data_IF_039008696207
#
_entry.id   IF_039008696207
#
_cell.length_a   1.000
_cell.length_b   1.000
_cell.length_c   1.000
_cell.angle_alpha   90.00
_cell.angle_beta   90.00
_cell.angle_gamma   90.00
#
_symmetry.space_group_name_H-M   'P 1'
#
loop_
_entity.id
_entity.type
_entity.pdbx_description
1 polymer ?
#
# COMPACT_ATOMS: atom_id res chain seq x y z
N UNK A 1 31.83 27.02 -42.08
CA UNK A 1 30.03 27.01 -41.84
C UNK A 1 29.46 25.25 -41.81
N UNK A 2 29.99 24.89 -42.98
CA UNK A 2 28.96 23.36 -42.73
C UNK A 2 29.12 22.66 -41.73
N UNK A 3 30.00 22.32 -41.25
CA UNK A 3 30.16 22.02 -39.98
C UNK A 3 29.50 22.64 -38.84
N UNK A 4 29.32 23.60 -37.96
CA UNK A 4 28.50 24.21 -37.12
C UNK A 4 27.35 24.03 -37.30
N UNK A 5 26.94 24.01 -39.15
CA UNK A 5 25.62 23.45 -38.90
C UNK A 5 24.86 21.99 -39.02
N UNK A 6 25.85 21.00 -39.26
CA UNK A 6 25.92 20.03 -38.62
C UNK A 6 25.78 19.96 -37.06
N UNK A 7 26.80 20.80 -36.43
CA UNK A 7 26.32 20.24 -34.84
C UNK A 7 24.88 20.98 -34.52
N UNK A 8 24.71 22.19 -34.75
CA UNK A 8 23.42 22.67 -34.46
C UNK A 8 22.34 21.63 -34.79
N UNK A 9 22.01 20.97 -36.28
CA UNK A 9 21.43 20.05 -36.38
C UNK A 9 21.06 18.84 -35.48
N UNK A 10 22.39 18.71 -35.21
CA UNK A 10 22.54 17.23 -34.07
C UNK A 10 22.24 17.47 -32.63
N UNK A 11 22.21 18.90 -32.33
CA UNK A 11 22.21 19.27 -31.68
C UNK A 11 20.80 19.98 -30.89
N UNK A 12 20.13 20.51 -31.67
CA UNK A 12 18.29 20.17 -31.81
C UNK A 12 17.65 18.84 -31.93
N UNK A 13 18.05 17.64 -32.94
CA UNK A 13 17.75 16.72 -32.64
C UNK A 13 17.37 16.17 -31.34
N UNK A 14 18.73 15.95 -30.86
CA UNK A 14 19.26 15.63 -29.19
C UNK A 14 18.37 16.22 -28.53
N UNK A 15 18.27 17.60 -28.54
CA UNK A 15 17.11 17.86 -27.57
C UNK A 15 15.57 18.04 -27.69
N UNK A 16 15.07 18.04 -28.96
CA UNK A 16 14.04 17.63 -29.29
C UNK A 16 13.53 15.93 -28.73
N UNK A 17 14.28 15.29 -29.42
CA UNK A 17 14.39 13.68 -28.42
C UNK A 17 13.91 13.34 -27.07
N UNK A 18 15.05 13.87 -26.49
CA UNK A 18 15.30 14.58 -24.79
C UNK A 18 14.02 14.77 -24.52
N UNK A 19 13.30 16.40 -25.22
CA UNK A 19 12.29 16.38 -24.71
C UNK A 19 11.03 15.53 -24.21
N UNK A 20 11.34 14.84 -25.77
CA UNK A 20 9.89 14.01 -26.17
C UNK A 20 9.93 12.94 -25.01
N UNK A 21 11.25 11.89 -24.66
CA UNK A 21 11.80 11.14 -23.46
C UNK A 21 10.90 11.33 -22.36
N UNK A 22 11.37 12.66 -22.02
CA UNK A 22 10.67 13.25 -20.57
C UNK A 22 8.69 13.68 -20.75
N UNK A 23 8.57 14.09 -21.82
CA UNK A 23 7.19 13.85 -21.61
C UNK A 23 6.46 12.65 -21.57
N UNK A 24 7.17 11.89 -22.84
CA UNK A 24 6.53 10.10 -22.65
C UNK A 24 6.70 9.64 -21.38
N UNK A 25 7.76 10.50 -20.56
CA UNK A 25 8.09 9.65 -19.01
C UNK A 25 7.11 10.09 -18.48
N UNK A 26 6.65 11.43 -18.38
CA UNK A 26 5.81 12.30 -17.03
C UNK A 26 4.16 11.03 -18.01
N UNK A 27 3.91 11.34 -19.13
CA UNK A 27 2.77 10.48 -19.30
C UNK A 27 2.43 9.09 -18.86
N UNK A 28 3.50 8.53 -19.21
CA UNK A 28 3.71 6.85 -18.31
C UNK A 28 3.19 6.89 -16.96
N UNK A 29 4.16 7.97 -16.57
CA UNK A 29 3.90 8.43 -15.40
C UNK A 29 2.36 8.72 -14.68
N UNK A 30 2.11 9.74 -15.06
CA UNK A 30 -0.02 9.94 -15.33
C UNK A 30 -0.65 8.60 -15.64
N UNK A 31 -0.43 8.02 -16.53
CA UNK A 31 -1.00 7.01 -17.00
C UNK A 31 -0.97 5.70 -16.79
N UNK A 32 -0.42 5.30 -15.48
CA UNK A 32 0.15 4.68 -14.51
C UNK A 32 -0.39 4.68 -13.21
N UNK A 33 -1.03 6.07 -13.16
CA UNK A 33 -1.11 6.89 -11.64
C UNK A 33 -0.20 6.98 -10.53
N UNK A 34 0.84 6.82 -11.40
CA UNK A 34 2.42 7.19 -10.53
C UNK A 34 2.59 8.68 -10.28
N UNK A 35 2.10 9.12 -10.77
CA UNK A 35 1.80 10.66 -9.77
C UNK A 35 1.16 10.91 -8.50
N UNK A 36 1.94 11.03 -7.37
CA UNK A 36 1.46 11.59 -6.32
C UNK A 36 0.56 13.20 -6.11
N UNK A 37 -0.40 13.11 -5.96
CA UNK A 37 -1.19 14.99 -6.23
C UNK A 37 -1.24 15.40 -4.90
N UNK A 38 -0.78 14.43 -3.96
CA UNK A 38 -0.92 14.81 -2.30
C UNK A 38 0.44 13.91 -1.45
N UNK A 39 1.65 14.79 -1.37
CA UNK A 39 2.58 14.40 -0.79
C UNK A 39 2.35 14.30 0.83
N UNK A 40 1.04 14.29 1.59
CA UNK A 40 1.00 13.84 2.69
C UNK A 40 0.08 12.78 3.19
N UNK A 41 -0.47 12.21 1.89
CA UNK A 41 -1.42 11.17 2.01
C UNK A 41 -0.63 10.12 1.67
N UNK A 42 -1.26 8.87 2.26
CA UNK A 42 -0.88 7.59 1.69
C UNK A 42 -1.60 7.19 0.49
N UNK A 43 -0.69 6.74 -0.87
CA UNK A 43 -1.47 6.74 -1.92
C UNK A 43 -1.25 5.52 -2.62
N UNK A 44 -2.51 4.34 -2.94
CA UNK A 44 -2.34 3.03 -3.32
C UNK A 44 -2.50 2.99 -4.79
N UNK A 45 -1.15 2.92 -5.78
CA UNK A 45 -1.44 2.49 -6.96
C UNK A 45 -2.43 1.65 -7.98
N UNK A 46 -2.44 0.52 -7.06
CA UNK A 46 -3.29 -0.54 -7.32
C UNK A 46 -2.41 -1.96 -7.15
N UNK A 47 -3.35 -2.69 -7.30
CA UNK A 47 -2.86 -4.51 -7.31
C UNK A 47 -2.23 -4.82 -8.76
N UNK A 48 -1.29 -5.31 -8.66
CA UNK A 48 -0.09 -5.52 -10.15
C UNK A 48 -0.01 -6.72 -10.40
N UNK A 49 -0.53 -7.58 -9.15
CA UNK A 49 0.08 -9.27 -9.80
C UNK A 49 -1.34 -10.05 -9.78
N UNK A 50 -1.19 -11.21 -10.56
CA UNK A 50 -2.65 -12.06 -10.70
C UNK A 50 -2.13 -13.40 -10.70
N UNK A 51 -0.83 -13.40 -9.59
CA UNK A 51 -0.65 -14.98 -9.15
C UNK A 51 -1.48 -15.51 -8.47
N UNK A 52 -1.65 -16.48 -8.05
CA UNK A 52 -2.47 -17.36 -7.68
C UNK A 52 -1.50 -17.07 -6.02
N UNK A 53 -2.27 -17.09 -4.88
CA UNK A 53 -1.72 -17.07 -3.57
C UNK A 53 -0.77 -15.91 -3.64
N UNK A 54 -0.53 -14.92 -4.32
CA UNK A 54 0.19 -13.53 -4.33
C UNK A 54 -0.15 -12.42 -4.86
N UNK A 55 -0.10 -11.51 -3.71
CA UNK A 55 -0.66 -10.05 -3.91
C UNK A 55 0.68 -8.93 -3.98
N UNK A 56 0.92 -8.11 -5.12
CA UNK A 56 1.34 -6.89 -5.22
C UNK A 56 0.82 -5.65 -4.76
N UNK A 57 1.56 -4.65 -4.16
CA UNK A 57 0.80 -3.35 -4.32
C UNK A 57 1.77 -2.50 -4.70
N UNK A 58 1.12 -2.02 -5.58
CA UNK A 58 2.73 0.20 -5.01
C UNK A 58 2.36 0.87 -4.06
N UNK A 59 2.50 1.45 -3.51
CA UNK A 59 2.03 2.43 -2.64
C UNK A 59 3.00 3.23 -1.98
N UNK A 60 2.77 4.51 -2.26
CA UNK A 60 3.49 6.33 -1.47
C UNK A 60 3.50 5.97 0.12
N UNK A 61 3.73 6.03 0.46
CA UNK A 61 4.25 6.69 2.10
C UNK A 61 4.01 7.56 2.02
N UNK A 62 3.40 8.68 2.72
CA UNK A 62 3.93 10.03 3.15
C UNK A 62 4.91 10.54 4.01
N UNK A 63 6.05 10.94 4.29
CA UNK A 63 6.93 11.45 5.31
C UNK A 63 6.24 11.46 6.82
N UNK A 64 7.13 10.29 7.60
CA UNK A 64 6.56 9.31 8.54
C UNK A 64 7.16 7.99 9.04
N UNK A 65 6.73 7.15 9.71
CA UNK A 65 7.23 6.01 9.88
C UNK A 65 5.83 5.23 10.06
N UNK A 66 5.79 3.93 9.72
CA UNK A 66 4.65 2.85 9.08
C UNK A 66 5.40 1.78 9.36
N UNK A 67 4.42 0.69 9.33
CA UNK A 67 4.28 -0.71 9.50
C UNK A 67 3.65 -1.09 8.54
N UNK A 68 3.87 -2.88 7.56
CA UNK A 68 3.10 -3.37 6.87
C UNK A 68 2.70 -4.73 7.40
N UNK A 69 1.76 -4.80 8.14
CA UNK A 69 1.45 -5.67 8.43
C UNK A 69 0.17 -6.76 8.22
N UNK A 70 0.48 -8.36 8.13
CA UNK A 70 -0.65 -8.63 7.00
C UNK A 70 -1.35 -10.77 8.68
N UNK A 71 -2.39 -10.94 8.46
CA UNK A 71 -2.62 -12.07 8.92
C UNK A 71 -3.77 -13.39 8.20
N UNK A 72 -3.21 -14.10 7.77
CA UNK A 72 -3.18 -15.23 6.99
C UNK A 72 -4.51 -16.03 7.45
N UNK A 73 -4.87 -16.27 8.82
CA UNK A 73 -5.81 -17.42 9.56
C UNK A 73 -6.72 -16.51 10.62
N UNK A 74 -6.64 -15.64 11.18
CA UNK A 74 -7.56 -15.03 12.35
C UNK A 74 -8.23 -13.79 11.31
N UNK A 75 -8.73 -13.60 9.94
CA UNK A 75 -9.52 -12.57 9.61
C UNK A 75 -10.87 -12.06 9.79
N UNK A 76 -10.52 -11.49 10.95
CA UNK A 76 -12.13 -10.72 11.72
C UNK A 76 -12.73 -9.76 10.44
N UNK A 77 -14.51 -10.24 10.73
CA UNK A 77 -15.32 -9.31 9.86
C UNK A 77 -15.13 -8.20 9.79
N UNK A 78 -15.05 -7.56 11.16
CA UNK A 78 -15.25 -6.18 11.14
C UNK A 78 -13.48 -5.15 11.97
N UNK A 79 -13.07 -4.69 11.30
CA UNK A 79 -11.96 -4.18 12.40
C UNK A 79 -10.31 -4.72 11.94
N UNK A 80 -9.67 -4.57 12.23
CA UNK A 80 -8.14 -5.14 12.40
C UNK A 80 -8.04 -6.41 13.06
N UNK A 81 -7.47 -7.08 12.94
CA UNK A 81 -6.87 -8.41 13.92
C UNK A 81 -6.50 -7.91 14.87
N UNK A 82 -6.51 -8.54 15.58
CA UNK A 82 -5.73 -8.61 17.29
C UNK A 82 -4.29 -8.57 17.50
N UNK A 83 -4.14 -9.33 16.49
CA UNK A 83 -2.50 -9.62 16.19
C UNK A 83 -2.36 -9.64 14.73
N UNK A 84 -0.79 -9.36 14.21
CA UNK A 84 -0.25 -9.48 13.03
C UNK A 84 0.71 -10.69 12.93
N UNK A 85 0.77 -11.26 12.06
CA UNK A 85 1.14 -12.89 11.35
C UNK A 85 2.34 -12.06 11.41
N UNK A 86 2.85 -11.74 10.34
CA UNK A 86 4.08 -10.87 9.24
C UNK A 86 3.60 -9.52 9.69
N UNK A 87 5.09 -8.87 9.75
CA UNK A 87 5.65 -7.47 9.96
C UNK A 87 6.98 -7.05 9.38
N UNK A 88 6.21 -5.88 8.37
CA UNK A 88 7.50 -5.48 7.78
C UNK A 88 8.61 -4.84 8.53
N UNK A 89 8.27 -4.68 10.03
CA UNK A 89 9.21 -3.87 11.04
C UNK A 89 8.58 -2.25 10.52
N UNK A 90 9.52 -1.62 10.80
CA UNK A 90 9.16 -0.20 10.15
C UNK A 90 9.78 0.58 9.28
N UNK A 91 8.91 1.04 8.63
CA UNK A 91 9.18 1.70 7.09
C UNK A 91 9.15 3.38 7.26
N UNK A 92 10.16 3.48 6.23
CA UNK A 92 10.11 5.25 6.34
C UNK A 92 9.71 6.09 5.10
N UNK A 93 8.65 6.59 5.60
CA UNK A 93 7.87 7.64 4.67
C UNK A 93 8.64 8.67 3.76
N UNK A 94 7.99 9.18 2.84
CA UNK A 94 8.39 10.08 1.70
C UNK A 94 9.47 9.12 0.57
N UNK A 95 8.58 7.66 -0.21
CA UNK A 95 8.78 6.94 -0.78
C UNK A 95 7.93 6.32 -1.58
N UNK A 96 8.10 5.08 -2.38
CA UNK A 96 7.24 4.46 -2.95
C UNK A 96 7.71 2.53 -2.15
N UNK A 97 7.10 2.00 -2.48
CA UNK A 97 7.34 0.86 -1.83
C UNK A 97 6.46 -0.15 -2.65
N UNK A 98 7.36 -1.14 -3.12
CA UNK A 98 6.25 -2.26 -3.83
C UNK A 98 6.53 -3.32 -2.57
N UNK A 99 4.63 -3.42 -2.13
CA UNK A 99 4.13 -4.37 -1.32
C UNK A 99 3.81 -5.43 -1.93
N UNK A 100 4.34 -6.58 -1.44
CA UNK A 100 4.07 -8.02 -2.07
C UNK A 100 3.64 -9.10 -0.85
N UNK A 101 3.00 -9.71 -0.73
CA UNK A 101 2.63 -10.73 -0.06
C UNK A 101 2.29 -12.14 -0.50
N UNK A 102 2.46 -13.03 -0.28
CA UNK A 102 2.00 -14.39 -0.50
C UNK A 102 1.89 -15.42 0.34
N UNK A 103 0.97 -16.36 -0.18
CA UNK A 103 1.42 -17.95 1.11
C UNK A 103 1.90 -18.74 -0.43
N UNK A 104 2.80 -20.01 -0.07
CA UNK A 104 3.39 -21.07 -0.87
C UNK A 104 3.07 -21.96 0.49
N UNK A 105 3.61 -23.62 -0.30
CA UNK A 105 3.38 -24.78 0.07
C UNK A 105 5.13 -24.63 0.04
N UNK A 106 5.81 -25.29 1.24
CA UNK A 106 7.38 -25.52 1.00
C UNK A 106 6.95 -27.46 0.77
N UNK A 107 8.53 -28.09 0.90
CA UNK A 107 9.19 -28.49 0.04
C UNK A 107 8.32 -30.07 1.83
N UNK A 108 8.79 -29.35 2.60
CA UNK A 108 8.19 -30.35 3.96
C UNK A 108 6.62 -30.50 4.02
N UNK A 109 5.46 -29.76 3.50
CA UNK A 109 4.48 -29.88 3.28
C UNK A 109 3.87 -28.19 4.15
N UNK A 110 4.62 -27.97 5.01
CA UNK A 110 4.29 -26.44 5.62
C UNK A 110 3.99 -25.34 4.68
N UNK A 111 3.42 -24.30 5.20
CA UNK A 111 2.70 -23.10 4.80
C UNK A 111 4.16 -22.44 5.15
N UNK A 112 4.33 -21.51 3.59
CA UNK A 112 5.39 -20.31 4.07
C UNK A 112 4.60 -19.18 3.45
N UNK A 113 4.55 -17.87 4.53
CA UNK A 113 3.70 -17.03 4.71
C UNK A 113 4.81 -16.09 4.32
N UNK A 114 4.70 -14.94 3.52
CA UNK A 114 5.92 -14.17 3.08
C UNK A 114 4.89 -12.80 3.09
N UNK A 115 5.99 -11.43 3.75
CA UNK A 115 5.28 -10.09 3.47
C UNK A 115 6.81 -9.48 3.44
N UNK A 116 6.89 -8.87 1.67
CA UNK A 116 8.06 -7.48 1.73
C UNK A 116 7.75 -6.54 1.18
N UNK A 117 8.17 -5.64 1.88
CA UNK A 117 8.08 -4.12 1.27
C UNK A 117 9.54 -3.89 0.55
N UNK A 118 9.53 -3.91 -0.21
CA UNK A 118 10.78 -3.67 -1.37
C UNK A 118 10.89 -2.00 -1.81
N UNK A 119 11.75 -1.26 -1.61
CA UNK A 119 11.98 -0.13 -2.41
C UNK A 119 13.32 0.09 -3.27
N UNK A 120 13.49 1.30 -4.40
CA UNK A 120 14.77 1.41 -5.59
C UNK A 120 16.02 0.31 -5.07
N UNK A 121 16.32 0.75 -3.25
CA UNK A 121 17.53 0.21 -3.36
C UNK A 121 17.47 -0.68 -1.99
N UNK A 122 16.79 -1.04 -1.56
CA UNK A 122 16.67 -2.06 -0.35
C UNK A 122 15.17 -2.63 -0.12
N UNK A 123 15.38 -4.02 0.53
CA UNK A 123 13.84 -4.33 0.89
C UNK A 123 14.00 -4.89 2.38
N UNK A 124 12.78 -4.62 2.82
CA UNK A 124 12.58 -5.39 4.16
C UNK A 124 11.10 -6.23 4.00
N UNK A 125 11.84 -7.52 4.27
CA UNK A 125 11.00 -8.61 4.02
C UNK A 125 10.85 -9.49 5.37
N UNK A 126 9.62 -9.97 5.77
CA UNK A 126 9.58 -10.94 6.98
C UNK A 126 8.86 -11.92 6.32
N UNK A 127 8.77 -12.98 7.22
CA UNK A 127 8.90 -14.32 6.62
C UNK A 127 8.46 -15.32 7.32
N UNK A 128 7.51 -16.01 7.66
CA UNK A 128 7.01 -16.76 8.87
C UNK A 128 7.02 -18.05 7.74
N UNK A 129 6.88 -18.94 8.79
CA UNK A 129 6.43 -20.96 7.91
C UNK A 129 5.48 -21.08 9.34
N UNK A 130 4.23 -21.87 9.04
CA UNK A 130 2.68 -22.11 9.90
C UNK A 130 2.89 -23.09 9.49
N UNK A 131 2.63 -24.45 10.13
CA UNK A 131 1.79 -25.48 10.13
C UNK A 131 0.84 -26.18 9.06
N UNK A 132 0.60 -27.00 8.82
CA UNK A 132 -0.89 -26.99 7.61
C UNK A 132 -1.94 -27.09 8.17
N UNK A 133 -2.88 -26.06 8.35
CA UNK A 133 -4.00 -25.41 8.66
C UNK A 133 -4.78 -25.90 7.78
N UNK A 134 -5.94 -26.53 7.61
CA UNK A 134 -6.78 -26.90 6.47
C UNK A 134 -7.62 -25.48 6.28
N UNK A 135 -7.56 -25.44 4.74
CA UNK A 135 -8.03 -23.58 4.45
C UNK A 135 -6.97 -22.71 3.91
N UNK A 136 -6.09 -22.89 4.09
CA UNK A 136 -4.61 -22.23 3.98
C UNK A 136 -4.32 -22.69 2.25
N UNK A 137 -4.92 -23.67 1.98
CA UNK A 137 -4.73 -23.94 0.38
C UNK A 137 -5.73 -23.37 -0.39
N UNK A 138 -7.24 -23.14 0.41
CA UNK A 138 -7.96 -22.15 -0.35
C UNK A 138 -8.35 -20.70 -0.47
N UNK A 139 -6.88 -20.05 0.16
CA UNK A 139 -6.78 -18.79 -0.08
C UNK A 139 -5.87 -18.83 -1.22
N UNK A 140 -6.52 -17.84 -2.00
CA UNK A 140 -6.54 -17.54 -3.45
C UNK A 140 -6.76 -18.60 -4.64
N UNK A 141 -7.80 -19.33 -4.07
CA UNK A 141 -8.96 -20.09 -5.25
C UNK A 141 -9.35 -19.44 -5.80
N UNK A 142 -9.97 -19.06 -7.01
CA UNK A 142 -11.05 -17.80 -7.49
C UNK A 142 -12.34 -18.05 -7.45
N UNK A 143 -12.85 -18.97 -6.65
CA UNK A 143 -14.35 -19.98 -6.41
C UNK A 143 -15.04 -19.37 -5.13
N UNK A 144 -14.45 -18.60 -4.25
CA UNK A 144 -15.11 -18.35 -2.67
C UNK A 144 -14.88 -17.18 -2.51
N UNK A 145 -16.29 -16.39 -2.44
CA UNK A 145 -16.86 -15.19 -2.20
C UNK A 145 -15.75 -13.92 -3.10
N UNK A 146 -16.82 -13.00 -3.72
CA UNK A 146 -16.72 -11.69 -3.57
C UNK A 146 -16.90 -10.48 -2.46
N UNK A 147 -15.50 -11.05 -1.84
CA UNK A 147 -15.15 -9.86 -0.55
C UNK A 147 -15.17 -8.29 -1.46
N UNK A 148 -15.38 -7.33 -0.72
CA UNK A 148 -15.64 -6.02 -0.97
C UNK A 148 -14.17 -5.47 -1.09
N UNK A 149 -13.48 -6.18 -1.82
CA UNK A 149 -11.99 -5.76 -2.30
C UNK A 149 -12.69 -5.20 -3.51
N UNK A 150 -12.65 -3.52 -3.64
CA UNK A 150 -12.50 -2.46 -4.71
C UNK A 150 -11.96 -2.86 -5.76
N UNK A 151 -12.41 -3.37 -6.81
CA UNK A 151 -11.38 -3.47 -8.01
C UNK A 151 -10.68 -2.22 -7.87
N UNK A 152 -9.31 -2.64 -8.51
CA UNK A 152 -7.80 -2.26 -8.40
C UNK A 152 -7.28 -0.96 -9.55
N UNK A 153 -8.94 -0.48 -10.55
CA UNK A 153 -8.07 0.21 -11.62
C UNK A 153 -8.08 1.72 -11.01
N UNK A 154 -8.51 2.47 -9.97
CA UNK A 154 -8.39 3.24 -9.56
C UNK A 154 -7.35 3.74 -8.31
N UNK A 155 -6.51 4.51 -8.19
CA UNK A 155 -5.32 5.30 -7.14
C UNK A 155 -6.50 5.58 -6.07
N UNK A 156 -6.19 5.31 -4.91
CA UNK A 156 -6.63 6.22 -3.64
C UNK A 156 -5.72 6.49 -3.01
N UNK A 157 -6.25 7.69 -2.14
CA UNK A 157 -5.80 8.14 -1.07
C UNK A 157 -6.17 8.51 0.30
N UNK A 158 -5.40 8.35 1.23
CA UNK A 158 -5.85 7.77 2.55
C UNK A 158 -5.08 9.10 3.50
N UNK A 159 -5.24 9.71 4.22
CA UNK A 159 -4.81 10.55 5.03
C UNK A 159 -3.48 9.72 6.26
N UNK A 160 -2.53 10.68 6.34
CA UNK A 160 -1.20 9.73 7.03
C UNK A 160 -1.42 9.29 8.02
N UNK A 161 -2.73 9.42 8.66
CA UNK A 161 -2.77 9.33 10.05
C UNK A 161 -3.77 7.95 9.99
N UNK A 162 -4.07 7.26 8.95
CA UNK A 162 -5.11 6.50 9.11
C UNK A 162 -4.71 5.12 8.82
N UNK A 163 -4.86 4.20 9.39
CA UNK A 163 -4.71 2.41 9.28
C UNK A 163 -5.10 2.45 7.56
N UNK A 164 -4.95 1.92 6.59
CA UNK A 164 -4.84 1.64 5.29
C UNK A 164 -4.77 0.11 5.00
N UNK A 165 -6.11 -0.02 4.54
CA UNK A 165 -6.45 -1.86 4.34
C UNK A 165 -6.12 -2.00 2.57
N UNK A 166 -4.94 -2.83 2.49
CA UNK A 166 -4.85 -2.90 1.18
C UNK A 166 -5.49 -4.32 0.60
N UNK A 167 -5.58 -5.33 1.58
CA UNK A 167 -6.15 -6.47 1.42
C UNK A 167 -7.28 -7.28 2.30
N UNK A 168 -8.44 -7.55 2.06
CA UNK A 168 -9.52 -7.97 3.30
C UNK A 168 -10.13 -9.20 2.18
N UNK A 169 -9.47 -10.50 2.21
CA UNK A 169 -10.08 -11.56 2.03
C UNK A 169 -10.33 -12.83 3.01
N UNK A 170 -11.51 -12.97 3.02
CA UNK A 170 -12.25 -13.96 4.27
C UNK A 170 -13.35 -15.06 3.32
N UNK A 171 -12.50 -16.47 3.81
CA UNK A 171 -13.18 -17.71 3.36
C UNK A 171 -13.98 -17.93 4.63
N UNK A 172 -15.64 -17.81 4.06
CA UNK A 172 -16.59 -18.09 5.01
C UNK A 172 -17.20 -19.25 4.70
N UNK A 173 -16.74 -20.29 5.54
CA UNK A 173 -17.25 -21.70 5.17
C UNK A 173 -18.60 -21.86 6.05
N UNK A 174 -19.28 -21.07 6.76
CA UNK A 174 -20.73 -21.44 6.68
C UNK A 174 -21.56 -21.29 6.15
N UNK A 175 -21.51 -20.90 4.59
CA UNK A 175 -22.19 -20.59 3.95
C UNK A 175 -21.83 -21.69 2.30
N UNK A 176 -23.12 -22.85 2.40
CA UNK A 176 -21.98 -23.54 1.29
C UNK A 176 -22.74 -22.39 0.09
N UNK A 177 -22.07 -22.86 -1.40
CA UNK A 177 -22.23 -22.12 -2.27
C UNK A 177 -23.96 -22.07 -3.09
N UNK A 178 -24.41 -23.43 -3.06
CA UNK A 178 -26.05 -23.84 -3.30
C UNK A 178 -27.38 -23.81 -2.65
N UNK A 179 -26.62 -23.02 -1.63
CA UNK A 179 -28.37 -23.73 -0.98
C UNK A 179 -29.04 -22.25 -1.06
N UNK A 180 -29.77 -22.57 -1.97
CA UNK A 180 -31.08 -21.52 -2.19
C UNK A 180 -31.91 -21.08 -0.73
N UNK A 181 -31.81 -22.18 0.13
CA UNK A 181 -32.15 -22.48 1.65
C UNK A 181 -32.16 -21.31 2.38
N UNK A 182 -30.46 -20.71 2.24
CA UNK A 182 -30.29 -19.64 3.40
C UNK A 182 -29.86 -18.42 3.41
N UNK A 183 -30.64 -17.97 2.33
CA UNK A 183 -31.18 -16.54 2.06
C UNK A 183 -31.74 -16.16 2.80
N UNK A 184 -32.63 -16.73 4.09
CA UNK A 184 -33.55 -16.66 4.85
C UNK A 184 -32.80 -16.83 6.11
N UNK A 185 -31.90 -17.19 6.64
CA UNK A 185 -31.64 -17.75 7.82
C UNK A 185 -30.72 -16.84 8.23
N UNK A 186 -31.10 -16.01 9.52
CA UNK A 186 -30.72 -15.22 10.57
C UNK A 186 -29.47 -15.65 11.51
N UNK A 187 -28.45 -16.48 10.91
CA UNK A 187 -27.56 -17.42 11.74
C UNK A 187 -26.58 -15.92 11.21
N UNK A 188 -25.86 -14.74 12.00
CA UNK A 188 -24.91 -14.29 11.46
C UNK A 188 -23.62 -15.36 11.71
N UNK A 189 -23.04 -15.22 10.61
CA UNK A 189 -21.25 -15.58 10.12
C UNK A 189 -20.67 -15.34 11.37
N UNK A 190 -19.58 -16.36 11.30
CA UNK A 190 -18.47 -16.81 12.53
C UNK A 190 -18.11 -15.33 12.65
N UNK A 191 -17.53 -14.57 13.76
CA UNK A 191 -17.07 -13.52 13.74
C UNK A 191 -15.38 -13.21 13.25
N UNK A 192 -14.60 -14.46 13.52
CA UNK A 192 -13.35 -14.62 12.72
C UNK A 192 -13.61 -15.65 11.64
N UNK A 193 -12.52 -15.67 10.45
CA UNK A 193 -12.35 -16.97 9.60
C UNK A 193 -10.67 -16.67 9.03
N UNK A 194 -10.84 -17.99 8.32
CA UNK A 194 -9.57 -18.07 7.26
C UNK A 194 -9.72 -17.49 6.50
N UNK A 195 -8.43 -16.48 5.92
CA UNK A 195 -8.51 -15.15 4.90
C UNK A 195 -7.02 -14.73 4.75
N UNK A 196 -6.98 -13.18 3.65
CA UNK A 196 -6.23 -12.51 4.30
C UNK A 196 -6.18 -10.99 4.32
N UNK A 197 -5.42 -10.33 5.28
CA UNK A 197 -5.75 -9.35 5.37
C UNK A 197 -4.45 -9.11 5.58
N UNK A 198 -4.34 -7.80 5.13
CA UNK A 198 -2.70 -6.69 4.66
C UNK A 198 -3.76 -5.01 4.83
N UNK A 199 -2.64 -4.75 5.92
CA UNK A 199 -2.98 -2.91 6.43
C UNK A 199 -1.45 -2.98 6.51
N UNK A 200 -1.59 -1.41 6.38
CA UNK A 200 -0.63 -0.39 6.53
C UNK A 200 -1.12 0.43 7.71
N UNK A 201 -0.04 0.73 8.63
CA UNK A 201 -0.25 1.19 9.94
C UNK A 201 0.79 2.42 9.91
N UNK A 202 0.16 4.11 10.50
CA UNK A 202 1.57 4.70 10.97
C UNK A 202 1.97 4.39 12.08
N UNK A 203 2.98 4.28 12.66
CA UNK A 203 3.95 3.86 13.84
C UNK A 203 3.77 5.40 14.36
N UNK A 204 2.83 5.43 15.28
CA UNK A 204 2.98 6.85 16.69
C UNK A 204 4.34 6.00 17.40
N UNK A 205 5.49 7.00 17.26
CA UNK A 205 6.33 6.69 18.21
C UNK A 205 5.74 7.09 19.03
N UNK A 206 5.64 6.35 20.46
CA UNK A 206 5.35 6.68 21.75
C UNK A 206 6.00 8.57 21.85
N UNK A 207 5.09 9.69 22.00
CA UNK A 207 5.50 10.92 22.78
C UNK A 207 6.61 10.31 23.39
N UNK A 208 8.30 10.42 23.82
CA UNK A 208 8.24 10.25 24.78
C UNK A 208 7.92 11.45 25.64
N UNK A 209 7.09 11.10 26.64
CA UNK A 209 7.16 12.03 27.81
C UNK A 209 8.10 12.51 28.14
N UNK A 210 8.94 13.45 27.53
CA UNK A 210 10.17 14.10 28.18
C UNK A 210 9.82 14.98 29.33
N UNK A 211 10.70 13.77 30.34
CA UNK A 211 10.70 14.89 31.84
C UNK A 211 10.98 15.88 31.38
N UNK A 212 10.17 16.80 31.88
CA UNK A 212 10.61 18.24 32.12
C UNK A 212 11.91 19.36 32.26
N UNK A 213 13.19 18.85 31.16
CA UNK A 213 14.27 19.46 31.21
C UNK A 213 14.35 20.20 30.00
N UNK A 214 13.51 21.61 30.68
CA UNK A 214 13.34 22.79 29.81
C UNK A 214 14.21 23.80 29.11
N UNK A 215 15.32 23.25 28.20
CA UNK A 215 15.76 24.22 27.11
C UNK A 215 15.83 23.26 25.97
N UNK A 216 15.16 22.46 25.48
CA UNK A 216 15.67 21.60 24.13
C UNK A 216 14.43 22.27 23.08
N UNK A 217 14.61 22.57 22.17
CA UNK A 217 13.59 23.79 21.04
C UNK A 217 12.75 22.48 20.98
N UNK A 218 11.29 22.71 20.70
CA UNK A 218 10.36 21.19 20.50
C UNK A 218 10.14 21.29 18.93
N UNK A 219 10.60 20.14 17.95
CA UNK A 219 10.25 20.93 16.64
C UNK A 219 8.93 19.78 16.59
N UNK A 220 7.96 21.03 16.33
CA UNK A 220 6.60 20.73 16.32
C UNK A 220 6.67 20.03 14.26
N UNK A 221 6.09 18.95 14.48
CA UNK A 221 6.07 18.31 13.13
C UNK A 221 5.28 19.22 11.81
N UNK A 222 4.33 20.44 12.38
CA UNK A 222 3.96 21.51 12.17
C UNK A 222 4.54 22.77 11.78
N UNK A 223 5.79 22.62 12.23
CA UNK A 223 6.93 23.35 11.52
C UNK A 223 7.82 22.82 10.61
N UNK A 224 7.70 21.54 9.72
CA UNK A 224 8.07 20.74 8.60
C UNK A 224 7.86 22.48 7.68
N UNK A 225 9.37 22.67 7.16
CA UNK A 225 9.37 23.47 5.83
C UNK A 225 8.47 23.00 4.67
N UNK A 226 7.95 21.31 4.49
CA UNK A 226 7.30 20.81 3.54
C UNK A 226 5.91 20.65 4.18
N UNK A 227 5.01 20.94 5.01
CA UNK A 227 4.29 21.22 5.45
C UNK A 227 4.39 22.41 5.26
N UNK A 228 4.39 23.41 6.02
CA UNK A 228 4.05 24.67 5.58
C UNK A 228 4.19 25.05 4.23
N UNK A 229 5.20 24.97 3.31
CA UNK A 229 5.00 24.74 1.68
C UNK A 229 3.77 24.37 1.26
N UNK A 230 3.01 22.97 1.22
CA UNK A 230 1.88 22.45 1.54
C UNK A 230 0.54 23.30 1.85
N UNK A 231 0.72 23.75 3.22
CA UNK A 231 -0.37 24.66 3.47
C UNK A 231 -0.73 25.79 2.34
N UNK A 232 0.49 26.50 2.21
CA UNK A 232 0.58 27.91 1.28
C UNK A 232 0.15 27.26 -0.60
N UNK A 233 0.24 26.08 -0.21
CA UNK A 233 -0.21 25.72 -1.92
C UNK A 233 -1.90 25.98 -2.10
N UNK A 234 -2.04 25.21 -0.69
CA UNK A 234 -3.30 24.94 -0.62
C UNK A 234 -4.26 25.83 -0.70
N UNK A 235 -4.29 26.87 0.06
CA UNK A 235 -4.38 28.34 0.51
C UNK A 235 -4.69 29.16 -0.82
N UNK A 236 -3.48 29.18 -1.81
CA UNK A 236 -3.26 29.82 -3.24
C UNK A 236 -4.17 29.17 -4.03
N UNK A 237 -4.24 27.73 -3.65
CA UNK A 237 -5.97 26.99 -5.04
C UNK A 237 -7.08 27.65 -4.51
N UNK A 238 -7.33 27.57 -2.63
CA UNK A 238 -8.64 28.10 -2.53
C UNK A 238 -8.76 29.37 -3.33
N UNK A 239 -7.79 30.44 -2.97
CA UNK A 239 -8.63 31.63 -3.27
C UNK A 239 -8.28 32.01 -4.67
N UNK A 240 -7.78 31.02 -5.50
CA UNK A 240 -7.94 30.66 -6.80
C UNK A 240 -9.60 30.33 -7.06
N UNK A 241 -9.70 29.07 -6.53
CA UNK A 241 -10.99 29.24 -6.85
C UNK A 241 -12.53 29.78 -6.41
N UNK A 242 -12.05 30.43 -5.02
CA UNK A 242 -13.24 31.93 -4.96
C UNK A 242 -12.51 33.00 -5.62
N UNK A 243 -12.46 33.31 -6.70
CA UNK A 243 -12.41 34.32 -7.54
C UNK A 243 -13.18 33.90 -8.87
#
# INVERSE_FOLDING_TARGET
MLMLLVIAVLAGSHWLTTWRLYDLQQRFRKEQGLQIEDELKITVFGEETFIPQSWQWKVYLPPGRYAVKANFVAVPRTGLPEDDILSTGELFGGRVYTVNVGNRRASDGTWQLRLIADYENGARSDLEYIEPMPGVESIGDEYAYRGVGTFPSQTREYERDQTVILKHYRVDRSVPIDDQRNRNRKVPPPEEGLGVMVWITPITTPVVAKRPDSNSPTIDATSSPTYLRHLKRKQAKAEQAAK
#
